data_IF_323663798650
#
_entry.id   IF_323663798650
#
_cell.length_a   1.000
_cell.length_b   1.000
_cell.length_c   1.000
_cell.angle_alpha   90.00
_cell.angle_beta   90.00
_cell.angle_gamma   90.00
#
_symmetry.space_group_name_H-M   'P 1'
#
loop_
_entity.id
_entity.type
_entity.pdbx_description
1 polymer ?
#
# COMPACT_ATOMS: atom_id res chain seq x y z
N UNK A 1 -17.05 16.11 -9.90
CA UNK A 1 -16.87 15.28 -8.88
C UNK A 1 -15.75 14.69 -8.48
N UNK A 2 -14.91 15.08 -7.39
CA UNK A 2 -13.62 14.55 -7.46
C UNK A 2 -13.65 13.15 -6.36
N UNK A 3 -12.96 12.11 -5.97
CA UNK A 3 -12.65 11.14 -5.36
C UNK A 3 -11.53 11.46 -4.25
N UNK A 4 -11.93 11.13 -2.59
CA UNK A 4 -11.15 11.41 -1.99
C UNK A 4 -10.82 9.93 -1.71
N UNK A 5 -9.98 9.51 -1.70
CA UNK A 5 -9.09 7.88 -1.47
C UNK A 5 -8.78 8.08 -0.14
N UNK A 6 -9.04 6.64 0.15
CA UNK A 6 -8.99 6.73 1.96
C UNK A 6 -8.11 4.71 2.04
N UNK A 7 -7.24 4.82 2.93
CA UNK A 7 -6.81 3.51 3.38
C UNK A 7 -6.05 3.04 2.71
N UNK A 8 -4.34 4.13 1.98
CA UNK A 8 -4.27 3.81 0.75
C UNK A 8 -2.99 2.72 0.93
N UNK A 9 -2.97 2.06 2.17
CA UNK A 9 -1.81 0.82 2.98
C UNK A 9 -2.65 0.01 3.43
N UNK A 10 -3.86 -0.02 3.36
CA UNK A 10 -4.56 -1.42 3.97
C UNK A 10 -4.14 -1.44 5.28
N UNK A 11 -4.69 -0.47 6.44
CA UNK A 11 -4.09 -0.37 7.52
C UNK A 11 -2.68 -0.70 8.11
N UNK A 12 -1.66 -0.41 6.87
CA UNK A 12 -0.41 -0.80 7.16
C UNK A 12 0.10 -2.03 6.14
N UNK A 13 -0.76 -3.05 5.71
CA UNK A 13 -0.41 -4.43 5.38
C UNK A 13 0.32 -3.96 3.85
N UNK A 14 0.24 -2.95 3.34
CA UNK A 14 1.01 -2.28 2.29
C UNK A 14 2.29 -1.29 2.42
N UNK A 15 2.83 -1.50 3.55
CA UNK A 15 3.75 -0.56 4.41
C UNK A 15 5.58 -1.68 4.38
N UNK A 16 4.35 -3.12 4.44
CA UNK A 16 5.62 -4.22 4.44
C UNK A 16 6.25 -4.82 5.41
N UNK A 17 5.84 -3.65 6.55
CA UNK A 17 6.17 -4.13 7.84
C UNK A 17 5.51 -5.66 8.51
N UNK A 18 4.54 -6.35 8.17
CA UNK A 18 3.90 -7.19 8.56
C UNK A 18 4.74 -8.17 8.21
N UNK A 19 4.94 -8.34 6.50
CA UNK A 19 5.44 -8.98 6.14
C UNK A 19 7.14 -9.10 6.59
N UNK A 20 7.78 -8.45 6.62
CA UNK A 20 9.48 -8.43 7.22
C UNK A 20 9.19 -8.42 8.87
N UNK A 21 7.95 -8.94 9.62
CA UNK A 21 7.96 -8.98 11.05
C UNK A 21 8.45 -7.83 11.76
N UNK A 22 8.24 -6.51 11.07
CA UNK A 22 8.50 -5.43 12.03
C UNK A 22 7.82 -4.59 12.62
N UNK A 23 6.12 -5.22 12.36
CA UNK A 23 5.42 -4.91 13.08
C UNK A 23 5.32 -4.28 14.39
N UNK A 24 4.73 -2.87 14.82
CA UNK A 24 4.43 -2.71 16.70
C UNK A 24 3.52 -3.59 17.09
N UNK A 25 3.66 -4.18 18.04
CA UNK A 25 2.33 -4.30 19.01
C UNK A 25 1.56 -3.12 19.27
N UNK A 26 2.09 -2.20 18.59
CA UNK A 26 0.62 -1.05 19.03
C UNK A 26 0.18 -1.31 17.55
N UNK A 27 0.47 -1.75 16.20
CA UNK A 27 0.30 -1.47 15.14
C UNK A 27 -1.12 -1.37 14.81
N UNK A 28 -2.13 -1.05 13.77
CA UNK A 28 -3.95 -0.84 13.88
C UNK A 28 -4.04 -1.99 13.64
N UNK A 29 -3.67 -3.27 13.19
CA UNK A 29 -4.40 -4.76 13.00
C UNK A 29 -3.59 -5.45 14.44
N UNK A 30 -3.23 -5.42 15.12
CA UNK A 30 -3.00 -5.50 16.44
C UNK A 30 -3.78 -5.22 17.44
N UNK A 31 -4.19 -4.00 17.31
CA UNK A 31 -4.51 -3.44 18.31
C UNK A 31 -6.62 -3.15 18.24
N UNK A 32 -6.78 -3.49 16.75
CA UNK A 32 -8.44 -3.50 17.20
C UNK A 32 -8.18 -4.80 15.24
N UNK A 33 -8.85 -5.37 16.22
CA UNK A 33 -9.96 -6.96 15.42
C UNK A 33 -10.76 -6.26 14.66
N UNK A 34 -11.49 -5.42 14.12
CA UNK A 34 -12.72 -5.02 13.40
C UNK A 34 -11.66 -4.97 11.77
N UNK A 35 -10.44 -4.86 11.65
CA UNK A 35 -9.36 -4.63 10.55
C UNK A 35 -8.86 -5.74 9.71
N UNK A 36 -9.68 -7.05 10.16
CA UNK A 36 -9.61 -8.42 9.85
C UNK A 36 -9.29 -8.55 8.77
N UNK A 37 -10.59 -8.24 8.12
CA UNK A 37 -9.89 -8.60 6.55
C UNK A 37 -8.74 -7.72 5.82
N UNK A 38 -8.13 -7.15 6.50
CA UNK A 38 -6.53 -7.08 5.80
C UNK A 38 -5.57 -7.88 6.13
N UNK A 39 -5.91 -9.05 6.60
CA UNK A 39 -4.98 -9.89 7.59
C UNK A 39 -5.44 -11.49 6.80
N UNK A 40 -6.24 -11.29 5.95
CA UNK A 40 -6.26 -12.95 5.43
C UNK A 40 -4.97 -13.29 4.71
N UNK A 41 -5.30 -14.68 4.32
CA UNK A 41 -4.03 -15.23 3.65
C UNK A 41 -3.89 -14.77 2.29
N UNK A 42 -4.97 -14.23 1.56
CA UNK A 42 -4.79 -13.76 0.05
C UNK A 42 -4.65 -11.82 0.12
N UNK A 43 -4.39 -11.60 1.13
CA UNK A 43 -4.08 -9.66 1.51
C UNK A 43 -2.83 -10.16 1.96
N UNK A 44 -2.26 -11.03 2.59
CA UNK A 44 -0.76 -11.08 3.00
C UNK A 44 -0.18 -11.97 1.40
N UNK A 45 -0.68 -12.72 0.70
CA UNK A 45 -0.14 -13.06 -0.52
C UNK A 45 -0.17 -12.19 -1.33
N UNK A 46 -0.67 -11.16 -2.04
CA UNK A 46 -1.43 -9.95 -2.70
C UNK A 46 0.42 -8.84 -2.24
N UNK A 47 0.16 -9.07 -0.60
CA UNK A 47 1.10 -7.68 -0.70
C UNK A 47 2.35 -8.35 -0.31
N UNK A 48 2.76 -9.83 -0.28
CA UNK A 48 4.23 -10.01 -1.00
C UNK A 48 4.43 -10.39 -2.53
N UNK A 49 3.63 -10.31 -3.12
CA UNK A 49 3.80 -10.48 -4.43
C UNK A 49 4.02 -8.70 -4.94
N UNK A 50 3.12 -8.03 -4.23
CA UNK A 50 3.55 -6.44 -4.32
C UNK A 50 4.51 -5.93 -3.94
N UNK A 51 5.31 -6.34 -2.58
CA UNK A 51 6.62 -6.02 -2.22
C UNK A 51 7.94 -6.57 -3.29
N UNK A 52 7.72 -7.85 -3.85
CA UNK A 52 8.42 -8.21 -4.77
C UNK A 52 8.23 -7.39 -6.41
N UNK A 53 7.62 -7.02 -6.47
CA UNK A 53 8.34 -5.51 -7.51
C UNK A 53 8.54 -4.53 -6.94
N UNK A 54 8.02 -3.92 -5.91
CA UNK A 54 8.54 -2.67 -5.40
C UNK A 54 9.96 -2.44 -4.99
N UNK A 55 10.35 -4.10 -4.62
CA UNK A 55 12.20 -4.69 -3.92
C UNK A 55 12.80 -4.54 -5.36
N UNK A 56 11.93 -4.93 -6.37
CA UNK A 56 12.58 -5.13 -8.05
C UNK A 56 12.72 -3.29 -8.32
N UNK A 57 12.28 -2.55 -8.51
CA UNK A 57 12.28 -1.27 -8.98
C UNK A 57 12.98 -0.26 -7.91
N UNK A 58 13.51 -0.56 -7.07
CA UNK A 58 14.03 0.02 -5.80
C UNK A 58 13.36 1.22 -5.12
N UNK A 59 11.88 0.48 -5.33
CA UNK A 59 10.99 1.76 -4.38
C UNK A 59 10.63 0.99 -3.30
N UNK A 60 9.96 1.55 -2.41
CA UNK A 60 9.17 1.31 -0.62
C UNK A 60 7.92 0.73 -1.52
N UNK A 61 7.49 -0.42 -0.52
CA UNK A 61 6.13 -0.82 -1.10
C UNK A 61 4.97 0.61 -0.50
N UNK A 62 5.53 1.37 0.69
CA UNK A 62 4.68 2.28 0.93
C UNK A 62 4.69 3.64 -0.08
N UNK A 63 5.76 3.98 -0.71
CA UNK A 63 6.04 4.61 -1.75
C UNK A 63 5.27 4.27 -3.20
N UNK A 64 5.29 2.92 -3.48
CA UNK A 64 4.94 2.09 -4.91
C UNK A 64 3.02 2.42 -4.37
N UNK A 65 2.55 1.78 -3.34
CA UNK A 65 1.34 1.85 -2.93
C UNK A 65 0.83 3.09 -3.31
N UNK A 66 1.19 4.30 -2.48
CA UNK A 66 1.01 6.06 -2.78
C UNK A 66 0.81 6.36 -3.97
N UNK A 67 1.86 5.91 -4.39
CA UNK A 67 2.24 6.95 -5.99
C UNK A 67 1.03 6.07 -6.96
N UNK A 68 0.76 4.72 -7.10
CA UNK A 68 -0.21 4.06 -7.61
C UNK A 68 -1.77 5.09 -7.38
N UNK A 69 -1.96 5.28 -6.16
CA UNK A 69 -3.40 5.78 -6.03
C UNK A 69 -3.13 7.65 -6.68
N UNK A 70 -1.97 8.20 -5.99
CA UNK A 70 -1.71 9.58 -6.50
C UNK A 70 -1.77 10.02 -7.79
N UNK A 71 -1.36 8.93 -8.55
CA UNK A 71 -1.17 8.88 -10.55
C UNK A 71 -2.32 8.76 -10.96
N UNK A 72 -3.63 8.02 -10.45
CA UNK A 72 -4.80 8.01 -10.77
C UNK A 72 -5.62 9.43 -11.63
N UNK A 73 -6.08 9.58 -12.74
CA UNK A 73 -7.05 11.04 -12.83
C UNK A 73 -7.92 11.12 -12.04
N UNK A 74 -8.85 10.30 -11.48
CA UNK A 74 -10.56 10.48 -11.22
C UNK A 74 -9.77 10.81 -9.70
N UNK A 75 -8.94 10.68 -9.25
CA UNK A 75 -8.32 11.17 -7.14
C UNK A 75 -7.85 12.56 -7.29
N UNK A 76 -8.83 13.01 -6.37
CA UNK A 76 -8.62 14.48 -5.79
C UNK A 76 -7.90 14.46 -5.12
N UNK A 77 -7.47 13.51 -4.15
CA UNK A 77 -6.88 13.38 -3.22
C UNK A 77 -6.71 12.30 -2.32
N UNK A 78 -5.92 11.76 -1.94
CA UNK A 78 -5.29 10.35 -1.31
C UNK A 78 -4.80 10.93 0.46
N UNK A 79 -6.43 10.15 0.97
CA UNK A 79 -6.05 10.45 2.59
C UNK A 79 -5.23 9.49 2.78
N UNK A 80 -3.80 10.43 3.84
CA UNK A 80 -2.53 9.65 4.41
C UNK A 80 -3.05 9.52 5.70
N UNK A 81 -2.24 8.43 6.80
CA UNK A 81 -1.93 8.84 8.21
C UNK A 81 -0.71 8.51 8.61
N UNK A 82 -0.15 8.86 9.24
CA UNK A 82 1.36 8.72 9.67
C UNK A 82 1.50 8.83 11.42
N UNK A 83 2.04 7.77 12.05
CA UNK A 83 2.42 7.64 13.47
C UNK A 83 3.78 8.20 14.08
N UNK A 84 4.56 9.19 12.91
CA UNK A 84 5.96 9.57 13.02
C UNK A 84 6.30 10.17 12.09
N UNK A 85 7.33 11.19 12.30
CA UNK A 85 7.83 11.77 11.07
C UNK A 85 8.42 11.66 9.54
N UNK A 86 9.05 10.04 9.86
CA UNK A 86 9.63 9.35 8.91
C UNK A 86 8.33 8.78 8.20
N UNK A 87 7.22 8.27 8.55
CA UNK A 87 6.14 7.98 7.82
C UNK A 87 5.66 9.15 7.29
N UNK A 88 5.28 10.48 7.58
CA UNK A 88 4.92 11.52 7.00
C UNK A 88 5.89 11.88 5.64
N UNK A 89 6.84 11.91 6.13
CA UNK A 89 7.91 12.36 5.10
C UNK A 89 7.68 11.38 3.93
N UNK A 90 7.79 9.92 4.06
CA UNK A 90 7.68 9.03 2.97
C UNK A 90 6.18 9.38 2.28
N UNK A 91 5.75 9.55 3.11
CA UNK A 91 3.97 9.61 2.42
C UNK A 91 3.64 10.72 1.48
N UNK A 92 4.59 12.12 2.31
CA UNK A 92 4.59 13.17 1.18
C UNK A 92 5.56 12.98 -0.09
N UNK A 93 6.78 12.63 0.38
CA UNK A 93 7.58 12.42 -0.94
C UNK A 93 6.82 11.62 -2.03
N UNK A 94 6.10 10.46 -1.98
CA UNK A 94 4.83 9.78 -2.95
C UNK A 94 4.58 11.14 -3.65
N UNK A 95 4.25 11.91 -3.99
CA UNK A 95 4.12 12.90 -4.86
C UNK A 95 5.07 13.03 -5.61
N UNK A 96 6.34 12.70 -5.11
CA UNK A 96 7.28 12.60 -6.54
C UNK A 96 7.86 11.36 -7.12
N UNK A 97 7.04 10.26 -6.69
CA UNK A 97 7.19 8.74 -7.57
C UNK A 97 6.54 8.60 -8.52
N UNK A 98 7.26 8.22 -9.68
CA UNK A 98 6.58 8.40 -10.99
C UNK A 98 6.63 6.79 -11.23
N UNK A 99 5.15 6.03 -11.34
CA UNK A 99 5.46 4.60 -12.06
C UNK A 99 5.77 4.90 -13.12
N UNK A 100 6.98 3.38 -13.90
CA UNK A 100 7.01 3.41 -15.23
C UNK A 100 5.81 2.17 -15.50
N UNK A 101 5.52 2.23 -17.10
CA UNK A 101 4.57 1.09 -17.47
C UNK A 101 4.61 -0.18 -17.07
N UNK A 102 6.36 -0.36 -17.11
CA UNK A 102 6.73 -1.68 -16.55
C UNK A 102 6.14 -2.24 -15.12
N UNK A 103 6.43 -0.94 -14.11
CA UNK A 103 5.91 -1.15 -13.12
C UNK A 103 4.31 -1.67 -12.87
N UNK A 104 3.45 -0.42 -13.65
CA UNK A 104 2.03 -0.45 -13.32
C UNK A 104 1.68 -1.86 -14.43
N UNK A 105 1.84 -2.63 -15.05
CA UNK A 105 1.59 -4.14 -15.58
C UNK A 105 2.50 -5.22 -14.81
N UNK A 106 3.17 -5.16 -13.92
CA UNK A 106 3.36 -6.10 -12.89
C UNK A 106 2.37 -6.17 -11.86
N UNK A 107 1.81 -4.79 -11.46
CA UNK A 107 0.66 -4.62 -10.71
C UNK A 107 -0.10 -5.36 -10.87
N UNK A 108 -0.50 -4.80 -11.90
CA UNK A 108 -2.20 -5.17 -12.99
C UNK A 108 -2.21 -7.03 -13.03
N UNK A 109 -0.76 -7.66 -13.36
CA UNK A 109 -0.79 -8.85 -13.48
C UNK A 109 -0.80 -9.44 -11.77
N UNK A 110 -0.91 -8.54 -10.67
CA UNK A 110 -0.87 -9.83 -9.52
C UNK A 110 -2.54 -8.82 -9.14
N UNK A 111 -3.35 -8.19 -9.44
CA UNK A 111 -4.39 -7.83 -9.17
C UNK A 111 -5.09 -8.91 -10.18
N UNK A 112 -4.87 -9.37 -11.40
CA UNK A 112 -5.85 -10.06 -12.24
C UNK A 112 -5.54 -11.17 -11.22
N UNK A 113 -4.28 -11.39 -10.64
CA UNK A 113 -4.82 -13.09 -9.77
C UNK A 113 -5.20 -13.66 -8.41
N UNK A 114 -5.27 -12.21 -8.06
CA UNK A 114 -5.67 -11.72 -6.72
C UNK A 114 -6.94 -10.41 -6.48
N UNK A 115 -8.06 -10.54 -7.43
CA UNK A 115 -8.45 -9.34 -7.73
C UNK A 115 -9.11 -8.68 -6.86
N UNK A 116 -9.60 -9.45 -5.43
CA UNK A 116 -10.09 -9.01 -4.13
C UNK A 116 -9.50 -9.61 -3.04
N UNK A 117 -8.23 -9.08 -2.49
CA UNK A 117 -7.61 -9.97 -1.75
C UNK A 117 -7.92 -9.56 -0.39
N UNK A 118 -8.98 -8.50 -0.03
CA UNK A 118 -9.64 -8.07 1.29
C UNK A 118 -10.77 -7.96 1.25
N UNK A 119 -11.14 -8.35 1.08
CA UNK A 119 -13.36 -8.65 1.24
C UNK A 119 -13.43 -8.89 2.52
#
# INVERSE_FOLDING_TARGET
VGLLAYSPLGCGVLSGNYIEKKDSPNSRLNLFKRFVRYSSNQSTEAAKLYLEIANKHNLSLTSMALAFINEQPFVTSNIIGATNLEQLQENIDSIYVSLSDNILREIEKVHEMIPDPAT
#
